data_IF_344494286877
#
_entry.id   IF_344494286877
#
_cell.length_a   1.000
_cell.length_b   1.000
_cell.length_c   1.000
_cell.angle_alpha   90.00
_cell.angle_beta   90.00
_cell.angle_gamma   90.00
#
_symmetry.space_group_name_H-M   'P 1'
#
loop_
_entity.id
_entity.type
_entity.pdbx_description
1 polymer ?
#
# COMPACT_ATOMS: atom_id res chain seq x y z
N UNK A 1 -5.10 8.11 29.57
CA UNK A 1 -4.13 7.76 28.39
C UNK A 1 -4.50 7.01 27.17
N UNK A 2 -5.11 7.74 26.31
CA UNK A 2 -5.93 7.18 25.04
C UNK A 2 -5.63 7.94 24.16
N UNK A 3 -6.36 9.54 23.47
CA UNK A 3 -6.55 9.71 22.71
C UNK A 3 -5.03 9.85 21.64
N UNK A 4 -3.85 10.37 21.96
CA UNK A 4 -2.44 10.24 20.82
C UNK A 4 -1.68 9.00 20.97
N UNK A 5 -2.19 8.07 21.28
CA UNK A 5 -1.80 6.93 21.11
C UNK A 5 -2.45 6.24 19.74
N UNK A 6 -3.67 6.08 19.91
CA UNK A 6 -4.61 5.62 18.61
C UNK A 6 -3.96 6.96 17.43
N UNK A 7 -4.03 8.17 17.93
CA UNK A 7 -3.77 9.26 16.43
C UNK A 7 -2.86 8.77 16.19
N UNK A 8 -1.02 8.15 16.73
CA UNK A 8 -0.24 7.80 15.85
C UNK A 8 -0.08 6.37 15.42
N UNK A 9 -1.22 5.51 15.64
CA UNK A 9 -1.49 4.46 15.57
C UNK A 9 -2.44 4.27 13.67
N UNK A 10 -3.16 5.41 13.36
CA UNK A 10 -4.01 5.85 12.82
C UNK A 10 -2.71 6.29 11.36
N UNK A 11 -2.01 7.01 11.66
CA UNK A 11 -1.48 7.80 10.90
C UNK A 11 0.00 6.72 10.27
N UNK A 12 0.09 5.85 11.28
CA UNK A 12 1.23 4.46 10.66
C UNK A 12 0.21 3.95 9.79
N UNK A 13 -0.53 3.65 10.12
CA UNK A 13 -1.65 2.69 8.88
C UNK A 13 -1.72 3.27 7.75
N UNK A 14 -2.30 4.58 8.12
CA UNK A 14 -2.16 5.46 6.38
C UNK A 14 -1.20 5.88 5.88
N UNK A 15 0.06 5.25 6.76
CA UNK A 15 1.43 5.48 5.70
C UNK A 15 1.73 4.05 5.06
N UNK A 16 1.41 2.91 5.60
CA UNK A 16 1.27 1.90 5.32
C UNK A 16 0.62 1.78 4.00
N UNK A 17 -0.63 2.10 4.22
CA UNK A 17 -2.04 2.43 3.03
C UNK A 17 -1.58 2.78 1.62
N UNK A 18 -1.09 4.03 2.00
CA UNK A 18 -1.03 5.00 0.66
C UNK A 18 0.18 4.90 0.03
N UNK A 19 1.81 3.76 1.17
CA UNK A 19 2.48 3.99 0.45
C UNK A 19 2.49 2.13 -0.36
N UNK A 20 1.74 1.56 0.01
CA UNK A 20 1.25 0.21 -0.97
C UNK A 20 0.55 0.23 -1.91
N UNK A 21 -0.37 0.89 -1.63
CA UNK A 21 -1.08 1.25 -2.98
C UNK A 21 -0.32 1.83 -3.77
N UNK A 22 0.38 3.04 -3.49
CA UNK A 22 0.90 3.64 -4.91
C UNK A 22 2.20 2.86 -4.98
N UNK A 23 2.56 1.52 -4.53
CA UNK A 23 3.89 0.82 -5.17
C UNK A 23 4.58 0.81 -4.86
N UNK A 24 5.20 1.83 -4.03
CA UNK A 24 6.26 2.23 -2.81
C UNK A 24 7.48 1.72 -2.62
N UNK A 25 8.67 2.52 -2.93
CA UNK A 25 10.02 0.96 -2.55
C UNK A 25 9.59 0.68 -1.41
N UNK A 26 9.68 -0.54 -0.56
CA UNK A 26 9.99 -1.32 0.44
C UNK A 26 10.60 -0.07 1.75
N UNK A 27 11.83 0.48 1.21
CA UNK A 27 12.60 0.83 1.99
C UNK A 27 12.03 2.44 2.49
N UNK A 28 11.03 2.73 1.70
CA UNK A 28 10.25 4.19 2.45
C UNK A 28 9.47 3.81 3.01
N UNK A 29 8.50 2.64 3.59
CA UNK A 29 7.68 2.46 4.61
C UNK A 29 8.29 2.69 5.56
N UNK A 30 7.24 3.07 7.27
CA UNK A 30 7.57 3.97 8.27
C UNK A 30 7.90 2.36 9.07
N UNK A 31 8.73 1.31 8.64
CA UNK A 31 9.01 0.32 9.59
C UNK A 31 9.62 0.52 11.21
N UNK A 32 10.71 1.56 11.36
CA UNK A 32 11.21 1.97 12.53
C UNK A 32 10.35 2.38 13.51
N UNK A 33 9.00 2.92 12.95
CA UNK A 33 7.71 3.07 13.64
C UNK A 33 6.68 1.84 13.85
N UNK A 34 6.63 1.24 12.82
CA UNK A 34 6.15 -0.62 13.23
C UNK A 34 6.75 -0.89 14.01
N UNK A 35 8.53 -1.55 13.96
CA UNK A 35 9.09 -2.23 15.24
C UNK A 35 8.64 -1.74 16.91
N UNK A 36 8.70 -0.10 16.45
CA UNK A 36 8.54 0.89 17.98
C UNK A 36 7.22 0.33 18.59
N UNK A 37 5.79 0.64 18.07
CA UNK A 37 4.84 -0.02 18.34
C UNK A 37 4.68 -1.57 19.05
N UNK A 38 5.24 -1.97 17.56
CA UNK A 38 5.34 -3.78 17.87
C UNK A 38 6.21 -4.04 19.14
N UNK A 39 7.12 -3.34 19.91
CA UNK A 39 7.29 -3.57 21.43
C UNK A 39 7.07 -3.51 22.32
N UNK A 40 5.92 -2.03 22.05
CA UNK A 40 5.01 -1.34 23.28
C UNK A 40 3.53 -1.90 23.42
N UNK A 41 3.27 -2.79 22.22
CA UNK A 41 1.85 -3.05 22.31
C UNK A 41 1.43 -4.04 21.66
N UNK A 42 0.09 -4.71 21.85
CA UNK A 42 -0.58 -5.72 21.30
C UNK A 42 -0.62 -5.85 19.90
N UNK A 43 0.84 -6.39 19.45
CA UNK A 43 1.14 -6.73 18.07
C UNK A 43 -0.05 -7.51 17.32
N UNK A 44 -0.79 -8.60 17.61
CA UNK A 44 -1.78 -8.75 16.77
C UNK A 44 -3.05 -7.86 16.35
N UNK A 45 -3.53 -6.97 16.61
CA UNK A 45 -4.19 -6.19 16.06
C UNK A 45 -3.79 -5.40 14.83
N UNK A 46 -2.15 -4.58 15.50
CA UNK A 46 -1.68 -3.62 14.73
C UNK A 46 -1.17 -3.99 13.54
N UNK A 47 -0.95 -5.55 13.10
CA UNK A 47 -0.75 -6.08 12.12
C UNK A 47 -2.23 -6.41 11.03
N UNK A 48 -3.24 -7.13 11.65
CA UNK A 48 -4.30 -7.15 10.99
C UNK A 48 -4.73 -5.77 10.60
N UNK A 49 -4.80 -5.11 11.33
CA UNK A 49 -5.19 -3.79 10.13
C UNK A 49 -3.81 -3.15 9.46
N UNK A 50 -2.65 -3.26 9.35
CA UNK A 50 -1.74 -3.45 8.37
C UNK A 50 -2.12 -4.31 6.99
N UNK A 51 -2.98 -5.24 7.29
CA UNK A 51 -3.05 -6.30 6.07
C UNK A 51 -4.66 -5.79 5.42
N UNK A 52 -5.31 -5.61 6.66
CA UNK A 52 -6.71 -4.56 6.01
C UNK A 52 -6.50 -3.57 5.36
N UNK A 53 -5.15 -2.57 5.43
CA UNK A 53 -4.78 -1.22 5.23
C UNK A 53 -4.56 -1.69 3.40
N UNK A 54 -3.37 -3.11 3.60
CA UNK A 54 -2.48 -2.99 2.30
C UNK A 54 -3.16 -3.96 1.51
N UNK A 55 -2.40 -5.39 1.26
CA UNK A 55 -2.56 -6.73 0.40
C UNK A 55 -4.52 -7.45 0.62
N UNK A 56 -5.38 -7.18 1.43
CA UNK A 56 -6.72 -6.98 1.90
C UNK A 56 -7.80 -5.79 1.31
N UNK A 57 -7.06 -4.74 0.59
CA UNK A 57 -7.70 -3.28 0.59
C UNK A 57 -8.35 -3.50 0.11
N UNK A 58 -9.62 -2.66 -0.32
CA UNK A 58 -10.52 -3.27 -1.52
C UNK A 58 -9.89 -2.64 -3.03
N UNK A 59 -9.23 -1.56 -3.04
CA UNK A 59 -8.97 -0.89 -4.15
C UNK A 59 -7.92 -2.14 -5.04
N UNK A 60 -7.21 -2.90 -3.59
CA UNK A 60 -5.78 -3.83 -4.58
C UNK A 60 -6.59 -5.36 -4.57
N UNK A 61 -8.10 -5.55 -4.02
CA UNK A 61 -8.73 -6.66 -4.54
C UNK A 61 -8.93 -6.10 -6.01
N UNK A 62 -9.80 -5.14 -6.61
CA UNK A 62 -10.04 -4.48 -7.79
C UNK A 62 -8.90 -4.52 -8.97
N UNK A 63 -7.52 -3.51 -8.27
CA UNK A 63 -6.59 -3.63 -8.97
C UNK A 63 -5.09 -4.25 -8.26
N UNK A 64 -4.86 -5.21 -8.37
CA UNK A 64 -4.01 -5.35 -7.65
C UNK A 64 -2.60 -4.96 -8.07
N UNK A 65 -1.01 -4.59 -7.27
CA UNK A 65 -0.26 -4.39 -7.69
C UNK A 65 0.42 -6.27 -8.49
N UNK A 66 1.47 -6.04 -8.55
CA UNK A 66 2.35 -6.89 -8.96
C UNK A 66 2.43 -8.06 -8.18
N UNK A 67 2.47 -9.61 -8.78
CA UNK A 67 2.76 -10.65 -7.36
C UNK A 67 3.71 -10.27 -6.37
N UNK A 68 5.00 -10.34 -7.41
CA UNK A 68 5.98 -9.93 -6.77
C UNK A 68 6.24 -8.83 -5.94
N UNK A 69 5.78 -8.20 -5.96
CA UNK A 69 5.51 -6.74 -5.53
C UNK A 69 4.86 -6.96 -3.54
N UNK A 70 3.58 -7.59 -3.74
CA UNK A 70 2.49 -8.31 -2.57
C UNK A 70 3.36 -9.17 -1.66
N UNK A 71 4.35 -10.03 -2.80
CA UNK A 71 4.90 -10.68 -1.40
C UNK A 71 6.44 -10.17 -1.26
N UNK A 72 6.94 -9.34 -1.41
CA UNK A 72 8.14 -8.69 -1.11
C UNK A 72 7.54 -8.02 -0.13
N UNK A 73 6.63 -7.33 0.04
CA UNK A 73 6.33 -6.61 1.27
C UNK A 73 5.57 -7.41 2.15
N UNK A 74 4.48 -8.85 2.24
CA UNK A 74 4.57 -9.39 2.81
C UNK A 74 5.63 -10.21 3.76
N UNK A 75 6.73 -10.40 2.85
CA UNK A 75 8.02 -11.14 3.86
C UNK A 75 8.69 -10.53 4.62
N UNK A 76 8.88 -8.91 4.04
CA UNK A 76 9.52 -7.82 4.70
C UNK A 76 8.59 -7.60 6.07
N UNK A 77 7.28 -7.43 5.87
CA UNK A 77 6.77 -7.21 6.89
C UNK A 77 6.44 -8.28 8.32
N UNK A 78 6.62 -10.04 7.55
CA UNK A 78 6.84 -10.90 8.60
C UNK A 78 8.30 -10.89 9.26
N UNK A 79 8.99 -10.31 8.70
CA UNK A 79 10.83 -10.51 9.40
C UNK A 79 10.81 -9.13 9.98
N UNK A 80 10.48 -8.58 10.11
CA UNK A 80 9.88 -7.09 10.94
C UNK A 80 9.58 -7.46 12.05
N UNK A 81 8.67 -8.47 11.71
CA UNK A 81 7.79 -9.00 13.12
C UNK A 81 8.60 -9.81 13.99
N UNK A 82 9.10 -11.13 12.65
CA UNK A 82 9.88 -12.08 13.93
C UNK A 82 11.31 -11.46 14.79
N UNK A 83 11.60 -10.01 13.72
CA UNK A 83 12.93 -9.41 14.45
C UNK A 83 12.60 -8.57 16.38
N UNK A 84 11.44 -8.58 16.15
CA UNK A 84 10.29 -8.18 17.74
C UNK A 84 10.72 -9.37 18.41
N UNK A 85 10.95 -10.78 17.98
CA UNK A 85 10.70 -11.56 19.32
C UNK A 85 9.17 -11.99 19.48
N UNK A 86 8.62 -11.41 18.63
CA UNK A 86 7.04 -11.91 18.98
C UNK A 86 6.51 -13.08 18.19
N UNK A 87 5.58 -13.76 19.38
CA UNK A 87 5.00 -15.31 18.64
C UNK A 87 4.28 -14.68 17.02
N UNK A 88 4.63 -15.80 16.13
CA UNK A 88 4.45 -15.66 14.89
C UNK A 88 2.83 -15.45 14.77
N UNK A 89 2.37 -14.41 14.03
CA UNK A 89 0.77 -14.19 13.30
C UNK A 89 0.63 -15.50 12.57
N UNK A 90 0.06 -16.49 12.28
CA UNK A 90 -0.20 -17.35 11.66
C UNK A 90 -0.85 -16.82 10.58
N UNK A 91 -1.99 -16.06 10.50
CA UNK A 91 -2.57 -15.00 9.50
C UNK A 91 -1.84 -14.44 8.63
N UNK A 92 -0.38 -13.59 9.00
CA UNK A 92 0.41 -13.03 7.78
C UNK A 92 1.03 -14.46 6.52
N UNK A 93 1.07 -15.60 7.09
CA UNK A 93 1.72 -16.73 6.59
C UNK A 93 0.19 -16.91 5.37
N UNK A 94 -0.57 -17.49 5.68
CA UNK A 94 -1.85 -17.51 5.15
C UNK A 94 -2.08 -16.59 4.02
N UNK A 95 -2.02 -14.79 4.22
CA UNK A 95 -1.87 -14.50 3.41
C UNK A 95 -0.89 -14.10 2.06
N UNK A 96 0.45 -14.98 2.89
CA UNK A 96 1.60 -14.79 2.05
C UNK A 96 1.13 -16.21 1.17
N UNK A 97 0.49 -17.30 1.51
CA UNK A 97 0.20 -18.34 0.32
C UNK A 97 -0.57 -17.64 -0.60
N UNK A 98 -1.65 -17.20 0.08
CA UNK A 98 -3.09 -16.87 -0.61
C UNK A 98 -2.40 -15.83 -2.11
N UNK A 99 -1.10 -14.61 -1.54
CA UNK A 99 -0.34 -13.96 -2.41
C UNK A 99 0.12 -14.90 -3.30
N UNK A 100 1.12 -15.93 -3.40
CA UNK A 100 1.70 -17.26 -3.54
C UNK A 100 1.15 -17.78 -4.59
N UNK A 101 -0.02 -17.71 -4.19
CA UNK A 101 -1.23 -18.85 -5.26
C UNK A 101 -1.99 -18.07 -6.71
N UNK A 102 -2.03 -16.82 -6.47
CA UNK A 102 -1.90 -15.51 -7.41
C UNK A 102 -1.52 -15.85 -8.34
N UNK A 103 -2.36 -15.55 -9.44
CA UNK A 103 -1.79 -15.49 -11.12
C UNK A 103 -0.93 -14.37 -11.23
N UNK A 104 0.05 -14.96 -11.43
CA UNK A 104 0.87 -13.03 -12.14
C UNK A 104 0.70 -13.01 -13.69
N UNK A 105 0.00 -11.34 -13.31
CA UNK A 105 -0.55 -10.65 -14.41
C UNK A 105 0.78 -9.80 -15.07
N UNK A 106 0.45 -9.89 -16.50
CA UNK A 106 1.16 -8.75 -17.59
C UNK A 106 1.43 -7.50 -17.24
N UNK A 107 0.19 -7.01 -16.35
CA UNK A 107 0.07 -5.70 -15.60
C UNK A 107 -0.32 -5.86 -14.50
N UNK A 108 0.37 -4.91 -13.52
CA UNK A 108 0.17 -4.22 -12.50
C UNK A 108 -0.26 -3.19 -12.42
N UNK A 109 -0.87 -2.68 -10.91
CA UNK A 109 -1.89 -1.55 -10.73
C UNK A 109 -1.09 -0.95 -9.34
N UNK A 110 -1.44 0.57 -9.90
CA UNK A 110 -0.63 1.68 -8.95
C UNK A 110 -1.97 2.52 -8.49
N UNK A 111 -2.46 2.43 -7.15
CA UNK A 111 -3.70 2.85 -6.83
C UNK A 111 -2.91 4.38 -5.84
N UNK A 112 -3.28 5.59 -6.13
CA UNK A 112 -2.99 7.04 -5.23
C UNK A 112 -4.60 7.40 -4.38
N UNK A 113 -4.55 7.25 -3.43
CA UNK A 113 -5.53 8.00 -2.48
C UNK A 113 -6.05 9.44 -2.32
N UNK A 114 -7.24 10.11 -2.67
CA UNK A 114 -6.91 11.50 -2.62
C UNK A 114 -7.72 11.72 -1.40
N UNK A 115 -7.19 12.78 -0.87
CA UNK A 115 -7.82 13.56 -0.06
C UNK A 115 -9.55 13.70 0.45
N UNK A 116 -9.67 13.62 -0.80
CA UNK A 116 -11.38 13.66 -1.05
C UNK A 116 -11.91 12.43 -0.61
N UNK A 117 -11.19 11.32 -0.45
CA UNK A 117 -11.76 9.71 -0.17
C UNK A 117 -11.95 8.64 -1.32
N UNK A 118 -11.54 9.66 -2.44
CA UNK A 118 -11.49 8.54 -3.96
C UNK A 118 -10.40 7.92 -3.89
N UNK A 119 -10.28 7.50 -5.21
CA UNK A 119 -8.70 6.56 -5.70
C UNK A 119 -8.66 6.97 -7.00
N UNK A 120 -7.26 7.14 -7.54
CA UNK A 120 -6.88 7.20 -8.96
C UNK A 120 -5.57 5.68 -9.04
N UNK A 121 -6.40 4.98 -9.89
CA UNK A 121 -5.55 3.45 -10.68
C UNK A 121 -4.70 4.09 -11.58
N UNK A 122 -3.86 3.64 -11.66
CA UNK A 122 -2.72 3.38 -13.11
C UNK A 122 -2.56 2.31 -13.16
N UNK A 123 -3.07 1.46 -14.58
CA UNK A 123 -2.56 0.14 -14.56
C UNK A 123 -1.14 0.33 -15.71
N UNK A 124 0.11 -0.07 -15.42
CA UNK A 124 1.68 -0.44 -16.17
C UNK A 124 1.38 -1.57 -16.34
N UNK A 125 1.91 -1.38 -17.49
CA UNK A 125 2.77 -2.74 -18.01
C UNK A 125 3.90 -3.65 -17.23
N UNK A 126 3.85 -4.47 -17.01
CA UNK A 126 5.10 -5.23 -15.94
C UNK A 126 6.66 -5.40 -17.32
N UNK A 127 6.77 -5.31 -18.40
CA UNK A 127 7.37 -4.90 -19.04
C UNK A 127 7.96 -3.76 -19.01
N UNK A 128 9.68 -3.80 -18.78
CA UNK A 128 10.81 -3.04 -18.95
C UNK A 128 10.49 -2.01 -20.02
N UNK A 129 10.29 -2.82 -21.56
CA UNK A 129 9.93 -1.62 -22.51
C UNK A 129 8.37 -1.69 -23.13
N UNK A 130 7.82 -1.04 -23.06
CA UNK A 130 6.65 -0.87 -23.58
C UNK A 130 6.10 0.20 -24.94
N UNK A 131 5.99 -0.53 -26.29
CA UNK A 131 5.74 0.67 -27.32
C UNK A 131 6.99 2.07 -27.37
N UNK A 132 8.57 1.24 -27.52
CA UNK A 132 9.32 2.06 -27.30
C UNK A 132 9.49 3.05 -26.40
N UNK A 133 9.03 3.24 -25.21
CA UNK A 133 9.49 3.70 -23.75
C UNK A 133 9.14 2.88 -22.90
N UNK A 134 10.15 3.15 -21.84
CA UNK A 134 10.87 2.85 -20.53
C UNK A 134 9.90 2.98 -19.51
N UNK A 135 9.63 2.33 -18.55
CA UNK A 135 8.24 2.66 -17.24
C UNK A 135 7.71 3.73 -17.23
N UNK A 136 6.41 3.79 -16.68
CA UNK A 136 5.79 4.50 -16.35
C UNK A 136 6.35 5.55 -14.64
N UNK A 137 6.68 6.71 -14.89
CA UNK A 137 6.58 7.01 -13.38
C UNK A 137 5.89 8.14 -13.24
N UNK A 138 5.08 8.16 -12.19
CA UNK A 138 4.23 9.26 -11.51
C UNK A 138 4.76 10.33 -10.85
N UNK A 139 4.47 11.32 -11.37
CA UNK A 139 5.23 12.92 -10.11
C UNK A 139 4.03 12.93 -9.13
N UNK A 140 4.49 13.62 -8.22
CA UNK A 140 3.57 14.13 -6.90
C UNK A 140 3.04 14.98 -7.86
N UNK A 141 3.43 16.82 -8.14
CA UNK A 141 2.63 17.22 -9.18
C UNK A 141 1.08 16.51 -10.23
N UNK A 142 1.35 15.76 -10.63
CA UNK A 142 0.65 15.32 -11.44
C UNK A 142 -0.74 14.84 -10.45
N UNK A 143 -0.55 14.26 -9.07
CA UNK A 143 -1.06 13.80 -8.04
C UNK A 143 -2.32 14.92 -7.38
N UNK A 144 -1.32 16.18 -7.06
CA UNK A 144 -2.00 17.35 -7.13
C UNK A 144 -2.90 17.86 -7.84
N UNK A 145 -2.73 17.77 -9.20
CA UNK A 145 -3.34 18.37 -10.58
C UNK A 145 -4.56 17.41 -10.55
N UNK A 146 -4.80 15.94 -10.31
CA UNK A 146 -5.38 15.16 -10.03
C UNK A 146 -6.55 15.36 -9.27
N UNK A 147 -6.30 16.14 -8.24
CA UNK A 147 -6.96 16.45 -6.88
C UNK A 147 -7.75 17.31 -7.23
N UNK A 148 -6.90 18.30 -7.77
CA UNK A 148 -7.45 19.68 -8.26
C UNK A 148 -8.44 19.82 -9.10
N UNK A 149 -8.29 19.23 -10.30
CA UNK A 149 -9.54 18.80 -11.67
C UNK A 149 -10.25 17.80 -10.62
N UNK A 150 -10.55 17.12 -10.38
CA UNK A 150 -11.44 16.40 -9.45
C UNK A 150 -12.50 17.48 -8.52
N UNK A 151 -12.14 18.47 -8.02
CA UNK A 151 -12.92 19.63 -6.97
C UNK A 151 -13.13 20.36 -7.96
N UNK A 152 -12.62 20.80 -9.37
CA UNK A 152 -12.92 21.46 -10.09
C UNK A 152 -13.68 21.36 -11.33
N UNK A 153 -14.75 20.47 -11.16
CA UNK A 153 -15.60 20.09 -12.66
C UNK A 153 -15.49 20.79 -13.59
N UNK A 154 -16.24 22.40 -13.24
CA UNK A 154 -17.23 23.49 -14.02
C UNK A 154 -15.59 23.58 -14.63
N UNK A 155 -14.78 23.82 -14.41
CA UNK A 155 -13.43 23.68 -15.30
C UNK A 155 -13.36 23.70 -17.05
N UNK A 156 -14.34 22.34 -16.96
CA UNK A 156 -13.94 21.05 -18.16
C UNK A 156 -15.20 20.92 -18.43
N UNK A 157 -16.36 21.82 -18.28
CA UNK A 157 -17.39 21.99 -18.93
C UNK A 157 -17.40 22.97 -20.38
N UNK A 158 -17.99 22.27 -21.14
CA UNK A 158 -17.77 23.36 -22.55
C UNK A 158 -16.39 23.18 -23.22
N UNK A 159 -15.57 21.65 -23.45
CA UNK A 159 -14.34 22.11 -24.10
C UNK A 159 -14.67 20.86 -25.43
#
# INVERSE_FOLDING_TARGET
MAPEENAGTELLLQGFERRFLAVRTLRSFPWQSLEAKLRDSSDSELLRDILQKTVRHPVCVKHPPSVKYAWCFLSELIKKHEAVHTEPLDKLYEVLTETLMAKESTQGHRSYLLSSGGSVTLSKSTAIISHGTTGLVTWDAALYLAEWAIENPAAFINR
#
